data_IF_130336730594
#
_entry.id   IF_130336730594
#
_cell.length_a   1.000
_cell.length_b   1.000
_cell.length_c   1.000
_cell.angle_alpha   90.00
_cell.angle_beta   90.00
_cell.angle_gamma   90.00
#
_symmetry.space_group_name_H-M   'P 1'
#
loop_
_entity.id
_entity.type
_entity.pdbx_description
1 polymer ?
#
# COMPACT_ATOMS: atom_id res chain seq x y z
N UNK A 1 -0.83 -10.15 1.71
CA UNK A 1 0.62 -10.97 0.69
C UNK A 1 0.98 -11.80 0.22
N UNK A 2 1.96 -12.06 -0.70
CA UNK A 2 1.91 -13.60 -0.97
C UNK A 2 3.97 -13.73 -0.57
N UNK A 3 4.21 -15.33 -0.61
CA UNK A 3 5.60 -14.96 -0.95
C UNK A 3 5.71 -16.15 -1.85
N UNK A 4 6.69 -15.76 -2.92
CA UNK A 4 7.14 -16.45 -3.90
C UNK A 4 8.39 -17.01 -3.63
N UNK A 5 8.69 -18.25 -3.99
CA UNK A 5 9.85 -18.92 -3.32
C UNK A 5 10.71 -19.06 -4.90
N UNK A 6 11.58 -18.85 -4.92
CA UNK A 6 12.29 -18.49 -6.25
C UNK A 6 13.11 -19.97 -7.18
N UNK A 7 13.77 -20.27 -5.40
CA UNK A 7 15.12 -21.50 -5.46
C UNK A 7 13.90 -23.01 -5.44
N UNK A 8 12.65 -23.13 -5.10
CA UNK A 8 11.77 -23.95 -4.57
C UNK A 8 10.82 -24.58 -5.33
N UNK A 9 10.63 -25.63 -6.16
CA UNK A 9 9.40 -26.00 -6.35
C UNK A 9 8.06 -26.06 -5.30
N UNK A 10 8.13 -25.10 -4.60
CA UNK A 10 6.66 -24.79 -3.90
C UNK A 10 5.91 -23.64 -4.54
N UNK A 11 4.50 -23.86 -3.49
CA UNK A 11 3.57 -22.87 -4.24
C UNK A 11 3.76 -21.50 -3.48
N UNK A 12 3.16 -20.42 -4.20
CA UNK A 12 3.36 -19.25 -3.20
C UNK A 12 2.48 -18.93 -2.62
N UNK A 13 2.89 -18.99 -0.93
CA UNK A 13 2.41 -18.67 0.29
C UNK A 13 1.33 -17.27 0.31
N UNK A 14 0.14 -17.69 0.63
CA UNK A 14 -0.53 -16.59 0.88
C UNK A 14 -0.95 -16.12 2.37
N UNK A 15 -0.51 -15.26 2.78
CA UNK A 15 -0.81 -14.58 4.26
C UNK A 15 -2.02 -13.33 3.99
N UNK A 16 -3.13 -13.19 5.24
CA UNK A 16 -3.76 -12.30 5.17
C UNK A 16 -3.64 -11.50 6.62
N UNK A 17 -3.06 -12.70 7.64
CA UNK A 17 -3.02 -11.34 8.97
C UNK A 17 -1.85 -10.58 8.87
N UNK A 18 -1.89 -9.86 10.29
CA UNK A 18 -1.05 -8.88 10.18
C UNK A 18 -0.02 -9.44 11.03
N UNK A 19 0.27 -10.41 11.61
CA UNK A 19 1.31 -11.56 11.89
C UNK A 19 1.44 -12.73 11.04
N UNK A 20 2.85 -12.89 10.33
CA UNK A 20 3.70 -14.22 9.66
C UNK A 20 4.49 -14.35 11.03
N UNK A 21 4.60 -15.82 11.71
CA UNK A 21 5.75 -16.50 11.79
C UNK A 21 6.22 -17.77 11.33
N UNK A 22 7.47 -17.34 11.67
CA UNK A 22 8.34 -18.80 10.14
C UNK A 22 9.75 -19.04 11.25
N UNK A 23 9.77 -20.28 11.11
CA UNK A 23 10.94 -21.34 11.62
C UNK A 23 10.51 -22.31 11.42
N UNK A 24 11.11 -23.43 12.11
CA UNK A 24 11.32 -24.55 11.71
C UNK A 24 10.19 -25.81 13.10
N UNK A 25 9.86 -24.76 13.90
CA UNK A 25 8.44 -25.86 14.55
C UNK A 25 7.11 -25.40 13.35
N UNK A 26 6.34 -26.92 13.99
CA UNK A 26 5.07 -26.52 13.23
C UNK A 26 4.08 -25.85 13.58
N UNK A 27 4.22 -24.92 15.06
CA UNK A 27 3.25 -23.87 15.14
C UNK A 27 3.53 -22.46 14.88
N UNK A 28 4.31 -22.24 14.18
CA UNK A 28 4.65 -21.29 12.90
C UNK A 28 3.79 -21.61 11.68
N UNK A 29 3.31 -20.31 11.12
CA UNK A 29 2.64 -20.09 9.98
C UNK A 29 3.84 -20.34 8.79
N UNK A 30 4.52 -20.56 8.52
CA UNK A 30 5.59 -20.77 7.48
C UNK A 30 6.55 -21.53 8.41
N UNK A 31 6.67 -23.21 7.72
CA UNK A 31 7.58 -23.76 8.55
C UNK A 31 8.36 -24.45 7.48
N UNK A 32 9.67 -24.14 7.97
CA UNK A 32 10.88 -24.48 7.25
C UNK A 32 11.28 -25.39 7.50
N UNK A 33 12.30 -26.27 6.72
CA UNK A 33 13.09 -26.95 7.10
C UNK A 33 14.26 -26.75 8.05
N UNK A 34 13.86 -28.00 9.09
CA UNK A 34 15.30 -27.58 10.63
C UNK A 34 16.54 -27.28 10.37
N UNK A 35 17.29 -27.62 9.27
CA UNK A 35 18.51 -27.38 9.11
C UNK A 35 18.27 -25.74 8.36
N UNK A 36 17.41 -25.39 8.47
CA UNK A 36 17.53 -24.09 7.47
C UNK A 36 17.61 -22.89 8.51
N UNK A 37 16.27 -22.99 9.41
CA UNK A 37 15.87 -22.08 10.59
C UNK A 37 15.65 -23.35 12.31
N UNK A 38 15.82 -21.89 13.06
CA UNK A 38 15.81 -22.36 14.89
C UNK A 38 14.01 -22.65 14.54
N UNK A 39 13.23 -23.24 15.55
CA UNK A 39 11.97 -23.61 15.63
C UNK A 39 11.38 -22.38 15.65
N UNK A 40 11.72 -21.52 16.42
CA UNK A 40 11.30 -19.34 16.01
C UNK A 40 12.22 -18.94 15.78
N UNK A 41 12.32 -18.23 14.28
CA UNK A 41 12.92 -17.87 13.66
C UNK A 41 13.30 -16.29 13.09
N UNK A 42 11.60 -16.02 12.62
CA UNK A 42 11.47 -14.42 12.81
C UNK A 42 9.95 -14.21 13.08
N UNK A 43 9.43 -13.18 12.97
CA UNK A 43 7.94 -12.59 12.58
C UNK A 43 8.24 -11.58 11.97
N UNK A 44 7.18 -11.28 10.66
CA UNK A 44 6.65 -10.41 9.99
C UNK A 44 5.09 -10.13 10.75
N UNK A 45 5.37 -8.49 10.65
CA UNK A 45 4.24 -8.42 11.81
C UNK A 45 3.81 -6.75 10.87
N UNK A 46 2.72 -6.56 10.56
CA UNK A 46 2.21 -5.51 10.35
C UNK A 46 2.08 -4.10 11.08
N UNK A 47 2.87 -2.80 11.10
CA UNK A 47 2.64 -2.00 11.81
C UNK A 47 2.58 -0.26 11.45
N UNK A 48 2.12 0.48 11.85
CA UNK A 48 2.05 1.95 11.14
C UNK A 48 2.64 2.52 9.99
N UNK A 49 4.05 1.77 9.77
CA UNK A 49 4.79 2.12 9.18
C UNK A 49 5.25 1.16 7.80
N UNK A 50 4.77 -0.25 7.95
CA UNK A 50 4.40 -1.15 7.02
C UNK A 50 4.83 -2.51 7.61
N UNK A 51 5.12 -3.67 6.85
CA UNK A 51 5.48 -4.87 6.94
C UNK A 51 6.52 -4.62 8.02
N UNK A 52 7.21 -5.26 8.88
CA UNK A 52 8.40 -5.56 9.70
C UNK A 52 9.05 -6.46 9.91
N UNK A 53 10.42 -7.13 9.38
CA UNK A 53 10.21 -7.96 10.23
C UNK A 53 10.93 -7.72 11.67
N UNK A 54 10.71 -9.05 12.27
CA UNK A 54 11.33 -8.78 13.19
C UNK A 54 12.14 -10.25 13.92
N UNK A 55 13.54 -10.56 14.00
CA UNK A 55 14.73 -11.41 14.33
C UNK A 55 14.27 -12.14 15.84
N UNK A 56 14.30 -13.17 15.86
CA UNK A 56 13.93 -13.71 17.12
C UNK A 56 14.73 -14.18 18.16
N UNK A 57 15.30 -14.47 19.24
CA UNK A 57 16.78 -14.65 19.62
C UNK A 57 17.00 -15.57 19.81
N UNK A 58 16.42 -16.76 19.02
CA UNK A 58 16.90 -18.28 18.64
C UNK A 58 17.27 -18.29 17.00
N UNK A 59 17.27 -17.63 16.39
CA UNK A 59 17.44 -17.43 14.95
C UNK A 59 19.16 -17.26 14.51
N UNK A 60 19.33 -17.74 13.78
CA UNK A 60 20.54 -17.42 12.86
C UNK A 60 20.53 -15.97 12.08
N UNK A 61 21.15 -16.41 11.19
CA UNK A 61 21.48 -15.42 9.89
C UNK A 61 20.55 -14.79 9.38
N UNK A 62 19.76 -13.68 9.09
CA UNK A 62 18.55 -13.46 7.99
C UNK A 62 19.15 -12.35 7.81
N UNK A 63 18.70 -12.62 6.00
CA UNK A 63 19.26 -11.29 5.46
C UNK A 63 18.14 -10.83 4.01
N UNK A 64 17.86 -9.48 4.27
CA UNK A 64 17.14 -9.04 3.03
C UNK A 64 18.01 -8.26 2.28
N UNK A 65 17.65 -8.72 1.17
CA UNK A 65 17.90 -8.27 0.24
C UNK A 65 19.52 -8.28 0.13
N UNK A 66 20.22 -9.28 0.41
CA UNK A 66 21.74 -9.92 0.34
C UNK A 66 22.05 -8.66 1.59
N UNK A 67 21.31 -8.04 2.68
CA UNK A 67 22.01 -7.37 3.57
C UNK A 67 21.82 -8.10 5.31
N UNK A 68 22.91 -8.54 5.76
CA UNK A 68 22.13 -8.98 7.66
C UNK A 68 21.35 -8.33 8.32
N UNK A 69 20.48 -8.77 8.87
CA UNK A 69 19.59 -8.16 9.83
C UNK A 69 19.91 -8.11 11.14
N UNK A 70 20.03 -8.04 12.18
CA UNK A 70 20.18 -8.33 13.59
C UNK A 70 18.93 -8.42 14.01
N UNK A 71 18.16 -6.86 14.42
CA UNK A 71 17.18 -6.86 14.80
C UNK A 71 15.63 -7.08 14.00
N UNK A 72 15.85 -5.83 13.14
CA UNK A 72 14.81 -5.59 12.73
C UNK A 72 14.90 -4.72 11.50
N UNK A 73 14.14 -4.84 10.44
CA UNK A 73 14.10 -4.45 8.94
C UNK A 73 12.09 -4.01 8.36
N UNK A 74 12.45 -3.37 7.86
CA UNK A 74 10.94 -2.72 6.82
C UNK A 74 10.88 -3.38 5.78
N UNK A 75 9.78 -4.18 5.37
CA UNK A 75 9.92 -4.63 4.17
C UNK A 75 8.95 -4.43 3.01
N UNK A 76 9.33 -4.34 2.16
CA UNK A 76 8.13 -3.95 1.21
C UNK A 76 8.07 -5.09 -0.07
N UNK A 77 6.76 -5.19 -1.05
CA UNK A 77 6.90 -5.94 -1.76
C UNK A 77 8.13 -5.38 -2.84
N UNK A 78 8.15 -7.00 -3.26
CA UNK A 78 9.21 -7.08 -3.60
C UNK A 78 10.59 -7.65 -3.12
N UNK A 79 10.77 -7.57 -1.85
CA UNK A 79 12.07 -7.42 -0.83
C UNK A 79 12.09 -9.32 -1.19
N UNK A 80 13.52 -9.73 -1.34
CA UNK A 80 13.94 -11.28 -0.59
C UNK A 80 14.21 -10.99 0.51
N UNK A 81 13.68 -12.16 1.26
CA UNK A 81 13.75 -12.65 2.50
C UNK A 81 14.99 -13.88 2.25
N UNK A 82 15.71 -13.61 2.96
CA UNK A 82 16.62 -14.91 3.05
C UNK A 82 16.66 -15.85 4.54
N UNK A 83 16.48 -16.70 4.73
CA UNK A 83 16.93 -18.28 5.65
C UNK A 83 18.09 -18.69 5.50
N UNK A 84 18.73 -19.02 6.08
CA UNK A 84 19.59 -20.25 5.41
C UNK A 84 19.82 -20.24 3.85
N UNK A 85 19.55 -21.25 3.30
CA UNK A 85 19.17 -21.47 1.78
C UNK A 85 17.84 -21.46 1.71
N UNK A 86 17.12 -21.26 2.06
CA UNK A 86 15.64 -20.39 1.49
C UNK A 86 15.43 -18.76 1.39
N UNK A 87 15.08 -19.23 0.25
CA UNK A 87 14.75 -17.20 -0.44
C UNK A 87 13.51 -17.19 -0.30
N UNK A 88 12.59 -16.18 -0.28
CA UNK A 88 10.89 -15.82 0.16
C UNK A 88 11.20 -14.17 -0.43
N UNK A 89 10.81 -14.64 -1.48
CA UNK A 89 10.49 -13.51 -2.04
C UNK A 89 9.06 -12.55 -1.67
N UNK A 90 8.68 -11.67 -1.79
CA UNK A 90 7.57 -10.91 -0.98
C UNK A 90 7.07 -10.01 -2.22
N UNK A 91 5.55 -10.22 -2.18
CA UNK A 91 4.95 -9.74 -3.49
C UNK A 91 3.79 -9.48 -3.07
N UNK A 92 3.20 -8.32 -3.55
CA UNK A 92 1.93 -7.84 -3.43
C UNK A 92 1.00 -8.75 -3.93
N UNK A 93 -0.19 -8.70 -3.12
CA UNK A 93 -1.33 -9.65 -3.49
C UNK A 93 -1.73 -8.66 -5.57
N UNK A 94 -2.20 -7.72 -5.33
CA UNK A 94 -2.97 -7.24 -6.12
C UNK A 94 -1.48 -6.97 -7.66
N UNK A 95 -1.98 -7.63 -8.61
CA UNK A 95 -1.34 -6.97 -9.88
C UNK A 95 -1.33 -5.69 -10.31
N UNK A 96 0.15 -5.01 -10.03
CA UNK A 96 0.51 -3.97 -10.44
C UNK A 96 -0.08 -3.57 -12.01
N UNK A 97 -0.34 -4.29 -12.78
CA UNK A 97 -0.59 -3.68 -14.24
C UNK A 97 -2.38 -3.81 -14.22
N UNK A 98 -3.10 -4.17 -13.08
CA UNK A 98 -4.62 -4.08 -13.05
C UNK A 98 -5.00 -2.69 -12.87
N UNK A 99 -3.75 -1.71 -11.89
CA UNK A 99 -4.19 -0.48 -11.57
C UNK A 99 -4.23 0.53 -12.25
N UNK A 100 -5.51 1.63 -12.03
CA UNK A 100 -5.46 3.07 -12.85
C UNK A 100 -3.98 3.58 -12.87
N UNK A 101 -3.37 3.91 -13.68
CA UNK A 101 -2.16 4.79 -13.06
C UNK A 101 -2.77 6.35 -13.08
N UNK A 102 -1.93 7.14 -12.00
CA UNK A 102 -2.05 8.40 -12.07
C UNK A 102 -1.78 9.21 -13.74
N UNK A 103 -3.04 10.19 -14.00
CA UNK A 103 -2.19 10.83 -15.05
C UNK A 103 -2.22 12.44 -14.07
N UNK A 104 -0.37 13.18 -14.24
CA UNK A 104 -0.04 14.35 -14.11
C UNK A 104 -0.36 14.95 -15.21
N UNK A 105 -0.70 16.20 -14.78
CA UNK A 105 -0.97 17.45 -16.08
C UNK A 105 0.81 17.68 -16.28
N UNK A 106 0.99 18.24 -17.67
CA UNK A 106 2.18 18.45 -17.72
C UNK A 106 3.25 19.46 -17.08
N UNK A 107 2.03 20.50 -16.95
CA UNK A 107 1.95 21.77 -15.78
C UNK A 107 2.46 21.54 -14.43
N UNK A 108 2.06 20.52 -13.78
CA UNK A 108 2.12 19.77 -12.25
C UNK A 108 3.20 18.86 -12.15
N UNK A 109 4.00 18.52 -13.30
CA UNK A 109 4.76 17.54 -12.93
C UNK A 109 6.14 18.14 -12.03
N UNK A 110 6.14 17.57 -10.62
CA UNK A 110 7.42 17.73 -9.90
C UNK A 110 8.29 16.60 -10.06
N UNK A 111 9.53 16.92 -9.96
CA UNK A 111 10.49 15.95 -9.96
C UNK A 111 10.56 14.72 -9.12
N UNK A 112 10.68 13.65 -10.19
CA UNK A 112 10.32 12.44 -9.32
C UNK A 112 11.75 11.99 -9.20
N UNK A 113 11.93 11.24 -8.17
CA UNK A 113 13.65 10.77 -8.57
C UNK A 113 12.88 8.95 -8.25
N UNK A 114 13.81 7.70 -8.49
CA UNK A 114 14.35 6.66 -8.20
C UNK A 114 15.33 6.45 -7.00
N UNK A 115 15.09 6.44 -5.97
CA UNK A 115 15.78 5.97 -4.54
C UNK A 115 16.34 4.92 -4.77
N UNK A 116 17.29 4.52 -4.78
CA UNK A 116 18.01 2.99 -4.68
C UNK A 116 18.12 2.37 -3.12
N UNK A 117 17.56 1.49 -2.90
CA UNK A 117 17.32 1.09 -1.50
C UNK A 117 18.18 -0.52 -1.46
N UNK A 118 18.65 -1.16 -2.15
CA UNK A 118 19.29 -1.91 -2.57
C UNK A 118 20.47 -2.31 -3.88
N UNK A 119 21.53 -3.17 -3.78
CA UNK A 119 22.77 -3.37 -4.35
C UNK A 119 23.67 -2.40 -4.64
N UNK A 120 24.20 -2.36 -5.57
CA UNK A 120 25.66 -1.26 -5.58
C UNK A 120 25.06 0.16 -5.54
N UNK A 121 24.15 0.78 -6.26
CA UNK A 121 23.87 1.91 -5.96
C UNK A 121 23.49 2.36 -4.68
N UNK A 122 22.87 1.54 -3.60
CA UNK A 122 21.82 2.18 -2.80
C UNK A 122 21.96 3.14 -1.95
N UNK A 123 21.47 4.06 -1.72
CA UNK A 123 21.57 5.11 -0.77
C UNK A 123 21.28 6.51 -2.14
N UNK A 124 21.71 6.34 -3.20
CA UNK A 124 21.22 7.19 -4.52
C UNK A 124 20.25 7.49 -4.75
N UNK A 125 19.84 8.78 -5.04
CA UNK A 125 18.88 9.42 -5.47
C UNK A 125 18.82 9.72 -7.09
N UNK A 126 18.72 8.81 -7.77
CA UNK A 126 18.13 9.50 -9.66
C UNK A 126 17.52 10.24 -9.64
N UNK A 127 17.60 11.79 -10.01
CA UNK A 127 16.44 11.86 -10.83
C UNK A 127 15.76 11.96 -11.98
N UNK A 128 14.20 11.86 -12.36
CA UNK A 128 13.91 11.50 -13.45
C UNK A 128 13.19 12.63 -13.96
N UNK A 129 14.16 12.89 -14.79
CA UNK A 129 13.21 14.74 -15.66
C UNK A 129 12.98 14.26 -16.99
N UNK A 130 12.89 13.82 -17.94
CA UNK A 130 12.17 13.47 -19.11
C UNK A 130 12.21 12.12 -19.06
N UNK A 131 13.13 11.27 -19.13
CA UNK A 131 13.32 9.86 -19.44
C UNK A 131 15.04 9.26 -18.31
N UNK A 132 14.69 8.54 -18.06
CA UNK A 132 16.17 7.31 -17.45
C UNK A 132 16.56 6.15 -17.92
N UNK A 133 17.65 5.88 -18.22
CA UNK A 133 17.69 4.92 -19.04
C UNK A 133 18.63 3.79 -17.99
N UNK A 134 18.38 2.69 -17.88
CA UNK A 134 19.18 1.42 -17.04
C UNK A 134 19.71 0.79 -18.11
N UNK A 135 21.01 0.39 -18.06
CA UNK A 135 21.63 -0.83 -18.40
C UNK A 135 22.96 -0.78 -19.27
N UNK A 136 23.48 -1.31 -19.82
CA UNK A 136 24.98 -1.34 -20.56
C UNK A 136 24.90 0.05 -21.32
N UNK A 137 23.95 0.40 -21.97
CA UNK A 137 23.85 2.00 -22.84
C UNK A 137 23.21 2.59 -22.07
N UNK A 138 22.89 2.37 -20.59
CA UNK A 138 21.83 3.67 -20.61
C UNK A 138 22.72 4.74 -19.89
N UNK A 139 22.08 6.05 -19.20
CA UNK A 139 22.85 6.87 -18.24
C UNK A 139 23.11 5.85 -17.21
N UNK A 140 22.36 5.04 -16.47
CA UNK A 140 22.76 4.60 -15.42
C UNK A 140 22.92 2.97 -15.21
N UNK A 141 24.38 2.60 -15.78
CA UNK A 141 24.42 0.97 -16.01
C UNK A 141 23.86 -0.06 -14.32
N UNK A 142 23.70 -0.98 -14.75
CA UNK A 142 23.32 -2.37 -14.10
C UNK A 142 23.96 -3.06 -14.11
N UNK A 143 24.80 -3.47 -13.19
CA UNK A 143 25.63 -4.75 -12.68
C UNK A 143 25.41 -5.94 -12.53
N UNK A 144 24.68 -6.59 -13.28
CA UNK A 144 23.93 -8.19 -13.37
C UNK A 144 24.95 -9.01 -12.91
N UNK A 145 24.84 -10.35 -12.25
CA UNK A 145 25.84 -11.26 -12.18
C UNK A 145 25.68 -12.01 -12.97
N UNK A 146 27.08 -12.88 -13.03
CA UNK A 146 27.40 -13.95 -14.55
C UNK A 146 27.39 -12.52 -15.48
N UNK A 147 27.93 -11.79 -15.80
CA UNK A 147 27.78 -10.61 -16.74
C UNK A 147 26.66 -10.78 -17.94
N UNK A 148 25.51 -10.91 -17.29
CA UNK A 148 24.35 -10.89 -18.27
C UNK A 148 23.70 -9.13 -17.90
N UNK A 149 22.66 -9.26 -18.78
CA UNK A 149 22.57 -7.53 -19.16
C UNK A 149 20.86 -7.56 -19.61
N UNK A 150 20.67 -6.10 -19.06
CA UNK A 150 19.22 -5.69 -19.28
C UNK A 150 19.12 -4.50 -19.58
N UNK A 151 18.22 -3.90 -20.23
CA UNK A 151 18.07 -2.69 -20.26
C UNK A 151 16.36 -2.19 -20.42
N UNK A 152 16.42 -0.47 -19.49
CA UNK A 152 15.07 -0.51 -19.11
C UNK A 152 15.21 0.95 -19.77
N UNK A 153 14.34 1.36 -20.15
CA UNK A 153 13.68 2.99 -19.92
C UNK A 153 12.80 3.14 -19.07
N UNK A 154 12.38 4.45 -17.84
CA UNK A 154 11.25 5.17 -17.50
C UNK A 154 11.54 6.51 -18.27
N UNK A 155 9.96 6.87 -18.94
CA UNK A 155 9.98 7.92 -19.36
C UNK A 155 8.52 8.51 -19.15
N UNK A 156 8.74 10.08 -19.38
CA UNK A 156 7.03 10.39 -19.18
C UNK A 156 6.16 10.26 -20.84
N UNK A 157 5.03 9.71 -20.37
CA UNK A 157 4.48 9.66 -21.53
C UNK A 157 2.52 9.68 -21.63
N UNK A 158 2.21 10.63 -21.98
CA UNK A 158 1.28 11.19 -21.73
C UNK A 158 0.53 11.36 -20.06
N UNK A 159 1.78 12.51 -19.99
CA UNK A 159 1.19 12.28 -18.51
C UNK A 159 1.45 11.39 -17.41
N UNK A 160 1.97 10.04 -17.90
CA UNK A 160 2.16 9.11 -17.11
C UNK A 160 3.25 8.82 -16.71
N UNK A 161 4.22 8.21 -16.18
CA UNK A 161 5.48 7.18 -15.86
C UNK A 161 5.86 5.88 -16.34
N UNK A 162 5.58 5.66 -17.34
CA UNK A 162 6.26 4.49 -18.31
C UNK A 162 7.27 3.81 -17.68
N UNK A 163 7.27 2.48 -17.38
CA UNK A 163 8.45 2.09 -17.67
C UNK A 163 8.45 0.75 -18.40
N UNK A 164 9.81 0.46 -19.03
CA UNK A 164 9.80 -0.89 -19.98
C UNK A 164 10.96 -1.45 -20.37
N UNK A 165 10.99 -2.60 -20.72
CA UNK A 165 12.48 -3.34 -20.77
C UNK A 165 12.40 -3.36 -21.89
N UNK A 166 13.93 -2.43 -22.51
CA UNK A 166 14.04 -2.25 -24.19
C UNK A 166 15.10 -3.54 -24.36
N UNK A 167 15.48 -3.61 -23.96
CA UNK A 167 16.62 -5.45 -23.88
C UNK A 167 15.97 -6.11 -23.09
N UNK A 168 15.81 -7.20 -22.90
CA UNK A 168 15.39 -8.50 -21.93
C UNK A 168 16.32 -9.19 -21.42
N UNK A 169 16.71 -9.50 -20.34
CA UNK A 169 17.54 -10.70 -19.98
C UNK A 169 17.22 -12.00 -20.16
N UNK A 170 17.91 -12.88 -19.84
CA UNK A 170 17.58 -14.16 -20.16
C UNK A 170 17.37 -15.03 -18.92
N UNK A 171 17.97 -14.50 -17.84
CA UNK A 171 18.42 -14.78 -16.60
C UNK A 171 17.26 -13.87 -15.39
N UNK A 172 17.40 -12.62 -15.83
CA UNK A 172 16.86 -11.40 -14.28
C UNK A 172 15.76 -10.95 -15.33
N UNK A 173 14.42 -11.24 -14.48
CA UNK A 173 13.17 -10.31 -15.11
C UNK A 173 12.88 -9.20 -14.27
N UNK A 174 12.61 -7.63 -14.57
CA UNK A 174 12.29 -7.09 -14.54
C UNK A 174 11.12 -7.13 -13.19
N UNK A 175 10.97 -7.04 -11.90
CA UNK A 175 9.74 -7.18 -11.28
C UNK A 175 9.89 -5.63 -10.76
N UNK A 176 8.21 -5.17 -10.46
CA UNK A 176 7.40 -3.83 -9.55
C UNK A 176 6.93 -4.73 -8.38
N UNK A 177 7.13 -4.75 -7.49
CA UNK A 177 6.55 -4.86 -6.10
C UNK A 177 6.51 -6.40 -6.28
N UNK A 178 7.68 -6.97 -6.79
CA UNK A 178 7.57 -8.78 -6.89
C UNK A 178 7.23 -8.89 -7.78
N UNK A 179 6.34 -8.60 -8.61
CA UNK A 179 5.49 -9.26 -9.73
C UNK A 179 6.18 -8.82 -10.93
N UNK A 180 6.69 -9.95 -12.14
CA UNK A 180 7.29 -9.92 -13.14
C UNK A 180 6.72 -9.11 -14.09
N UNK A 181 7.04 -7.52 -15.09
CA UNK A 181 6.48 -7.21 -16.00
C UNK A 181 7.55 -6.91 -16.71
N UNK A 182 6.90 -6.60 -18.08
CA UNK A 182 7.77 -5.85 -19.16
C UNK A 182 7.83 -4.63 -19.73
N UNK A 183 6.18 -4.06 -19.24
CA UNK A 183 5.73 -2.81 -19.43
C UNK A 183 4.89 -2.19 -18.40
N UNK A 184 5.39 -1.40 -17.17
CA UNK A 184 4.25 -0.66 -16.46
C UNK A 184 3.80 0.53 -16.14
N UNK A 185 2.72 1.47 -15.91
CA UNK A 185 2.90 2.21 -15.47
C UNK A 185 2.89 3.26 -14.30
N UNK A 186 4.22 3.29 -13.43
CA UNK A 186 4.66 3.44 -12.33
C UNK A 186 3.73 4.76 -11.40
N UNK A 187 4.12 4.13 -10.15
CA UNK A 187 3.12 4.82 -9.28
C UNK A 187 4.41 5.06 -8.05
N UNK A 188 3.88 6.04 -7.07
CA UNK A 188 4.96 6.42 -6.16
C UNK A 188 5.12 5.37 -5.08
N UNK A 189 6.26 5.34 -4.40
CA UNK A 189 6.09 4.05 -3.53
C UNK A 189 6.07 2.56 -4.36
N UNK A 190 6.06 2.76 -5.90
CA UNK A 190 6.69 1.30 -6.20
C UNK A 190 8.08 0.77 -6.19
N UNK A 191 7.88 -0.39 -6.21
CA UNK A 191 9.67 -0.80 -5.67
C UNK A 191 9.75 -1.33 -7.35
N UNK A 192 10.92 -1.48 -7.69
CA UNK A 192 11.72 -1.64 -8.94
C UNK A 192 12.40 -2.61 -8.37
N UNK A 193 12.95 -3.96 -8.87
CA UNK A 193 13.74 -4.79 -9.05
C UNK A 193 14.58 -5.64 -9.87
N UNK A 194 15.50 -5.54 -10.22
CA UNK A 194 16.41 -6.71 -10.83
C UNK A 194 17.26 -7.19 -10.16
N UNK A 195 17.74 -8.38 -10.63
CA UNK A 195 18.99 -9.06 -9.55
C UNK A 195 18.73 -8.67 -8.42
N UNK A 196 19.98 -8.14 -7.86
CA UNK A 196 20.02 -7.25 -6.21
C UNK A 196 19.73 -6.05 -6.28
N UNK A 197 19.52 -5.59 -7.43
CA UNK A 197 19.06 -3.67 -7.69
C UNK A 197 17.46 -3.38 -7.06
N UNK A 198 17.43 -2.19 -6.17
CA UNK A 198 16.20 -2.51 -5.92
C UNK A 198 16.34 -0.81 -5.48
N UNK A 199 15.01 -0.44 -6.64
CA UNK A 199 14.54 0.82 -6.42
C UNK A 199 13.72 1.72 -6.10
N UNK A 200 13.18 2.33 -5.54
CA UNK A 200 11.42 2.89 -4.95
C UNK A 200 11.56 4.12 -5.70
N UNK A 201 10.19 4.13 -6.26
CA UNK A 201 9.61 5.77 -7.20
C UNK A 201 9.51 6.37 -5.82
N UNK A 202 10.21 7.39 -5.99
CA UNK A 202 10.04 8.90 -5.19
C UNK A 202 9.26 10.17 -5.78
N UNK A 203 7.80 10.36 -5.78
CA UNK A 203 7.13 11.55 -6.12
C UNK A 203 6.18 12.43 -5.64
N UNK A 204 6.82 13.05 -5.10
CA UNK A 204 5.79 13.31 -3.75
C UNK A 204 4.37 14.38 -4.39
N UNK A 205 5.14 14.78 -5.92
CA UNK A 205 3.53 15.27 -6.74
C UNK A 205 2.48 14.62 -7.27
N UNK A 206 2.63 13.18 -7.13
CA UNK A 206 2.16 12.19 -7.92
C UNK A 206 0.96 11.78 -7.40
N UNK A 207 1.22 12.10 -5.96
CA UNK A 207 0.17 11.11 -5.03
C UNK A 207 -1.27 12.84 -5.47
N UNK A 208 -2.66 12.10 -5.67
CA UNK A 208 -3.40 12.96 -5.64
C UNK A 208 -3.75 13.75 -4.42
N UNK A 209 -3.84 15.09 -4.74
CA UNK A 209 -4.27 16.00 -2.99
C UNK A 209 -5.66 15.03 -3.01
N UNK A 210 -5.25 15.15 -1.76
CA UNK A 210 -6.36 14.68 -1.09
C UNK A 210 -7.79 15.15 -1.10
N UNK A 211 -9.06 14.54 -1.78
CA UNK A 211 -9.87 15.16 -1.86
C UNK A 211 -10.43 15.92 -0.58
N UNK A 212 -10.47 17.27 -0.02
CA UNK A 212 -10.76 17.65 0.63
C UNK A 212 -12.58 17.27 1.01
N UNK A 213 -12.79 16.32 1.69
CA UNK A 213 -14.57 15.94 1.77
C UNK A 213 -15.09 17.16 2.45
N UNK A 214 -15.38 18.27 2.27
CA UNK A 214 -16.26 18.85 3.03
C UNK A 214 -17.33 18.26 3.78
N UNK A 215 -17.38 18.36 5.29
CA UNK A 215 -18.54 17.82 5.66
C UNK A 215 -20.08 17.91 5.36
N UNK A 216 -20.43 16.80 5.01
CA UNK A 216 -22.03 17.35 4.56
C UNK A 216 -22.69 18.70 4.87
N UNK A 217 -23.44 19.72 3.98
CA UNK A 217 -24.00 20.86 5.25
C UNK A 217 -25.19 20.11 5.43
N UNK A 218 -24.97 20.72 7.21
CA UNK A 218 -25.89 20.40 7.64
C UNK A 218 -27.41 20.28 7.21
N UNK A 219 -28.25 19.45 7.44
CA UNK A 219 -29.48 19.26 7.00
C UNK A 219 -30.12 20.98 7.20
N UNK A 220 -31.06 21.43 6.29
CA UNK A 220 -31.98 22.57 5.96
C UNK A 220 -33.16 22.31 6.99
N UNK A 221 -32.73 22.65 8.39
CA UNK A 221 -33.73 22.66 9.32
C UNK A 221 -35.32 23.90 8.32
N UNK A 222 -36.28 22.62 8.26
CA UNK A 222 -37.64 23.30 7.21
C UNK A 222 -37.88 24.27 8.29
N UNK A 223 -38.78 25.00 7.35
CA UNK A 223 -39.24 25.93 7.97
C UNK A 223 -40.78 25.27 9.34
N UNK A 224 -40.86 24.32 9.35
CA UNK A 224 -42.09 23.43 10.10
C UNK A 224 -41.62 23.06 11.19
N UNK A 225 -39.59 22.59 11.16
CA UNK A 225 -39.37 22.57 12.76
C UNK A 225 -39.17 23.64 13.57
N UNK A 226 -39.26 24.73 12.55
CA UNK A 226 -39.20 26.14 13.65
C UNK A 226 -40.40 26.71 14.51
N UNK A 227 -41.78 25.76 13.80
CA UNK A 227 -42.96 25.92 14.14
C UNK A 227 -42.48 25.54 15.97
N UNK A 228 -43.49 26.79 16.88
CA UNK A 228 -43.20 26.58 18.07
C UNK A 228 -43.70 25.40 18.82
N UNK A 229 -43.44 25.34 20.04
CA UNK A 229 -44.14 24.13 20.83
C UNK A 229 -45.42 23.27 20.54
N UNK A 230 -45.10 22.32 20.19
CA UNK A 230 -46.21 21.46 20.04
C UNK A 230 -47.35 20.71 20.80
N UNK A 231 -46.77 21.78 22.31
CA UNK A 231 -47.55 21.11 23.72
C UNK A 231 -48.65 22.02 24.51
N UNK A 232 -48.65 23.52 23.54
CA UNK A 232 -49.51 24.27 24.40
C UNK A 232 -50.73 24.50 23.73
N UNK A 233 -51.24 23.41 22.84
CA UNK A 233 -52.54 23.87 22.23
C UNK A 233 -53.55 23.20 23.35
N UNK A 234 -53.47 22.24 23.94
CA UNK A 234 -54.09 21.60 25.12
C UNK A 234 -54.93 22.31 26.01
N UNK A 235 -54.07 23.26 26.13
CA UNK A 235 -55.06 24.42 27.29
C UNK A 235 -56.28 25.05 26.81
N UNK A 236 -56.20 25.71 25.31
CA UNK A 236 -57.04 26.17 25.00
C UNK A 236 -58.37 25.46 24.39
N UNK A 237 -58.25 23.64 24.40
CA UNK A 237 -59.44 22.92 24.05
C UNK A 237 -60.08 22.95 25.82
N UNK A 238 -59.47 22.91 26.64
CA UNK A 238 -59.98 22.29 28.03
C UNK A 238 -60.45 24.17 28.49
N UNK A 239 -60.18 25.06 27.90
CA UNK A 239 -60.80 26.74 28.27
C UNK A 239 -62.14 26.40 27.14
N UNK A 240 -62.24 26.40 26.22
CA UNK A 240 -62.83 25.94 25.71
C UNK A 240 -64.05 25.39 26.03
N UNK A 241 -63.44 24.27 26.69
CA UNK A 241 -64.78 23.24 26.82
C UNK A 241 -65.23 23.86 28.29
N UNK A 242 -64.42 24.62 29.38
CA UNK A 242 -65.09 24.89 30.48
C UNK A 242 -66.66 25.98 30.22
N UNK A 243 -65.85 26.95 28.93
CA UNK A 243 -66.29 28.16 28.73
C UNK A 243 -67.81 27.82 27.92
N UNK A 244 -67.91 26.63 27.31
CA UNK A 244 -69.16 25.95 26.44
C UNK A 244 -70.22 24.97 27.80
N UNK A 245 -69.36 24.67 28.63
CA UNK A 245 -70.26 23.91 29.77
C UNK A 245 -70.64 25.48 30.86
N UNK A 246 -70.07 26.44 31.14
CA UNK A 246 -70.62 27.42 31.80
C UNK A 246 -71.89 28.35 31.03
N UNK A 247 -71.68 28.57 30.02
CA UNK A 247 -72.84 29.08 28.65
C UNK A 247 -74.07 27.95 28.92
N UNK A 248 -73.68 26.86 28.96
CA UNK A 248 -74.62 25.78 28.29
C UNK A 248 -75.59 25.52 30.30
N UNK A 249 -74.81 25.64 31.15
CA UNK A 249 -75.35 25.90 32.12
C UNK A 249 -76.28 26.99 33.03
N UNK A 250 -75.54 28.52 32.58
CA UNK A 250 -76.27 29.61 32.28
C UNK A 250 -77.74 29.77 31.58
N UNK A 251 -77.49 28.91 30.46
CA UNK A 251 -79.16 28.29 29.59
C UNK A 251 -79.79 27.49 30.42
N UNK A 252 -79.33 26.18 30.73
CA UNK A 252 -80.15 25.46 31.35
C UNK A 252 -80.81 26.62 32.79
N UNK A 253 -80.37 27.32 33.54
CA UNK A 253 -81.09 28.13 35.07
C UNK A 253 -81.61 28.89 34.32
N UNK A 254 -82.04 29.86 32.99
CA UNK A 254 -83.11 30.69 32.38
C UNK A 254 -83.87 29.94 32.00
N UNK A 255 -84.24 28.61 32.18
CA UNK A 255 -85.77 27.81 31.57
C UNK A 255 -86.13 27.58 33.07
#
# INVERSE_FOLDING_TARGET
MRIEFPNAAREDFHWTQAQLRVGSAPDNDLVLAASQAAPQHLRIQQDRRGWVLQVLPSADRIYVNARPVRERALLRAGDVVSVGDCRMLLRTDEDPARRTPPSVPEQGRCTVALRAVAGPLSGRVLPLRDSLEFGPHGDCPLELPQGDAIALRISWHEGRLLLEVTQPSAQHLLRVNGVAVQQLALQPGDQLGVAMHRFVVDGPGMEPEPEITLPEPPPRHLPEEAAGPSGEVWWLIVTAAVLALGIALVLLIRF
#
